data_IF_355281761911
#
_entry.id   IF_355281761911
#
_cell.length_a   1.000
_cell.length_b   1.000
_cell.length_c   1.000
_cell.angle_alpha   90.00
_cell.angle_beta   90.00
_cell.angle_gamma   90.00
#
_symmetry.space_group_name_H-M   'P 1'
#
loop_
_entity.id
_entity.type
_entity.pdbx_description
1 polymer ?
#
# COMPACT_ATOMS: atom_id res chain seq x y z
N UNK A 1 -3.54 23.34 3.06
CA UNK A 1 -2.21 23.05 2.33
C UNK A 1 -1.71 22.05 3.23
N UNK A 2 -0.86 21.13 2.67
CA UNK A 2 0.22 20.71 3.16
C UNK A 2 0.12 19.49 2.05
N UNK A 3 0.54 19.87 0.86
CA UNK A 3 1.18 18.84 0.04
C UNK A 3 2.44 18.40 0.68
N UNK A 4 2.78 17.03 1.21
CA UNK A 4 3.88 17.04 2.03
C UNK A 4 4.72 16.66 0.62
N UNK A 5 6.01 16.85 0.64
CA UNK A 5 6.18 16.49 -0.87
C UNK A 5 7.46 15.43 -0.71
N UNK A 6 6.67 14.20 0.12
CA UNK A 6 7.42 12.69 0.44
C UNK A 6 7.80 11.97 -0.77
N UNK A 7 8.91 12.18 -0.84
CA UNK A 7 9.57 11.01 -2.12
C UNK A 7 9.99 9.85 -1.57
N UNK A 8 9.87 9.64 -0.62
CA UNK A 8 10.41 8.47 0.05
C UNK A 8 9.03 7.59 0.62
N UNK A 9 8.85 6.39 1.12
CA UNK A 9 8.34 6.02 1.82
C UNK A 9 8.87 6.01 3.61
N UNK A 10 8.60 6.39 4.67
CA UNK A 10 8.94 6.57 5.81
C UNK A 10 9.26 5.58 6.44
N UNK A 11 10.57 4.67 6.35
CA UNK A 11 10.48 3.27 6.65
C UNK A 11 10.78 3.15 8.45
N UNK A 12 10.91 4.37 8.94
CA UNK A 12 10.97 4.04 10.75
C UNK A 12 9.52 3.62 10.87
N UNK A 13 8.59 3.92 10.68
CA UNK A 13 7.20 3.34 10.55
C UNK A 13 7.01 2.37 11.26
N UNK A 14 7.79 1.14 10.21
CA UNK A 14 7.70 -0.10 10.24
C UNK A 14 7.92 -0.50 11.42
N UNK A 15 8.55 -0.36 12.39
CA UNK A 15 8.26 -0.36 14.00
C UNK A 15 7.51 -0.47 14.53
N UNK A 16 5.90 0.41 13.88
CA UNK A 16 5.14 0.43 14.88
C UNK A 16 4.15 -0.46 14.83
N UNK A 17 4.66 -1.39 15.99
CA UNK A 17 3.66 -2.77 15.44
C UNK A 17 1.78 -2.58 16.11
N UNK A 18 1.93 -1.34 17.14
CA UNK A 18 0.29 -0.84 17.54
C UNK A 18 -0.59 -0.12 16.11
N UNK A 19 0.03 0.38 14.75
CA UNK A 19 -0.63 1.10 14.05
C UNK A 19 -1.77 0.27 13.46
N UNK A 20 -2.71 0.91 13.26
CA UNK A 20 -3.91 0.30 12.95
C UNK A 20 -3.99 0.96 11.12
N UNK A 21 -3.99 2.29 11.65
CA UNK A 21 -4.19 2.99 9.98
C UNK A 21 -2.97 3.89 9.33
N UNK A 22 -2.52 4.05 8.48
CA UNK A 22 -1.85 4.21 7.74
C UNK A 22 -1.93 5.40 6.66
N UNK A 23 -1.93 6.39 6.55
CA UNK A 23 -2.36 7.28 5.23
C UNK A 23 -1.22 8.36 5.00
N UNK A 24 -0.54 7.79 3.67
CA UNK A 24 0.57 8.67 2.97
C UNK A 24 0.05 9.03 1.30
N UNK A 25 -1.28 9.27 1.63
CA UNK A 25 -1.98 9.92 0.32
C UNK A 25 -1.65 11.10 -0.03
N UNK A 26 -1.70 11.57 -1.23
CA UNK A 26 -0.91 12.85 -1.99
C UNK A 26 0.24 13.35 -1.52
N UNK A 27 0.89 12.19 -1.92
CA UNK A 27 2.69 12.17 -1.82
C UNK A 27 3.14 11.83 -3.40
N UNK A 28 4.40 11.73 -3.14
CA UNK A 28 5.41 11.38 -4.27
C UNK A 28 6.09 10.23 -3.99
N UNK A 29 5.32 9.30 -3.25
CA UNK A 29 6.33 7.81 -3.18
C UNK A 29 6.83 7.24 -4.43
N UNK A 30 7.78 6.32 -4.40
CA UNK A 30 8.05 5.49 -5.82
C UNK A 30 7.21 3.93 -5.76
N UNK A 31 7.38 3.94 -4.56
CA UNK A 31 7.52 2.30 -4.33
C UNK A 31 6.79 2.00 -2.25
N UNK A 32 6.59 0.96 -2.38
CA UNK A 32 6.24 0.52 -1.29
C UNK A 32 7.75 -0.30 -0.67
N UNK A 33 7.93 -0.36 0.36
CA UNK A 33 9.22 -1.29 1.00
C UNK A 33 8.28 -2.57 0.96
N UNK A 34 9.26 -3.63 1.18
CA UNK A 34 9.16 -5.18 0.78
C UNK A 34 8.57 -5.28 2.24
N UNK A 35 8.55 -4.50 3.16
CA UNK A 35 9.06 -4.89 4.82
C UNK A 35 7.77 -4.13 5.17
N UNK A 36 6.30 -4.10 4.22
CA UNK A 36 5.20 -3.34 4.91
C UNK A 36 4.87 -4.32 5.62
N UNK A 37 4.76 -5.88 5.70
CA UNK A 37 4.57 -6.49 6.19
C UNK A 37 4.74 -6.73 7.56
N UNK A 38 5.67 -6.01 8.01
CA UNK A 38 6.18 -5.90 9.05
C UNK A 38 5.17 -4.90 10.18
N UNK A 39 3.61 -4.54 9.68
CA UNK A 39 3.26 -3.47 10.25
C UNK A 39 1.81 -4.67 10.27
N UNK A 40 2.20 -5.24 11.47
CA UNK A 40 1.28 -6.59 11.56
C UNK A 40 -0.18 -6.52 11.91
N UNK A 41 -0.38 -5.20 12.49
CA UNK A 41 -1.46 -4.93 12.79
C UNK A 41 -2.40 -4.09 12.12
N UNK A 42 -2.10 -3.49 11.07
CA UNK A 42 -2.59 -2.31 10.19
C UNK A 42 -3.73 -3.21 9.07
N UNK A 43 -5.08 -2.06 9.53
CA UNK A 43 -5.94 -2.52 9.16
C UNK A 43 -6.65 -1.95 7.92
N UNK A 44 -5.84 -0.55 7.79
CA UNK A 44 -6.38 0.14 6.62
C UNK A 44 -4.54 0.92 6.07
N UNK A 45 -4.41 0.79 5.06
CA UNK A 45 -3.74 1.63 4.26
C UNK A 45 -3.85 2.06 2.91
N UNK A 46 -3.79 3.70 2.98
CA UNK A 46 -4.29 4.82 2.01
C UNK A 46 -2.70 5.01 1.29
N UNK A 47 -2.96 4.87 0.00
CA UNK A 47 -1.22 5.32 -0.68
C UNK A 47 -2.01 5.84 -2.25
N UNK A 48 -3.25 6.40 -1.99
CA UNK A 48 -3.76 6.90 -2.99
C UNK A 48 -2.85 8.02 -3.23
N UNK A 49 -2.95 8.24 -5.41
CA UNK A 49 -2.08 9.93 -5.43
C UNK A 49 -0.77 9.89 -5.15
N UNK A 50 0.11 8.90 -5.40
CA UNK A 50 1.61 8.86 -5.34
C UNK A 50 2.26 8.08 -6.39
N UNK A 51 3.26 7.89 -6.75
CA UNK A 51 3.97 7.15 -7.67
C UNK A 51 4.24 5.84 -8.04
N UNK A 52 3.72 5.57 -7.53
CA UNK A 52 3.93 4.27 -6.81
C UNK A 52 3.39 3.20 -8.51
N UNK A 53 4.19 2.44 -8.96
CA UNK A 53 4.03 1.79 -10.48
C UNK A 53 3.93 0.18 -10.26
N UNK A 54 4.10 -0.42 -8.68
CA UNK A 54 3.74 -1.75 -8.44
C UNK A 54 3.71 -1.86 -6.87
N UNK A 55 2.36 -2.71 -6.24
CA UNK A 55 2.38 -2.79 -5.37
C UNK A 55 2.99 -4.04 -4.73
N UNK A 56 3.64 -4.61 -3.51
CA UNK A 56 4.54 -5.47 -3.52
C UNK A 56 3.44 -6.73 -2.66
N UNK A 57 4.14 -7.92 -3.11
CA UNK A 57 3.58 -9.03 -2.88
C UNK A 57 3.25 -9.44 -1.05
N UNK A 58 4.18 -8.83 -0.39
CA UNK A 58 4.05 -8.59 0.95
C UNK A 58 3.40 -8.39 1.36
N UNK A 59 2.26 -7.09 0.80
CA UNK A 59 0.68 -6.64 1.60
C UNK A 59 0.10 -7.94 1.76
N UNK A 60 -0.31 -9.05 0.88
CA UNK A 60 -0.61 -10.33 0.78
C UNK A 60 -0.73 -10.52 2.59
N UNK A 61 0.78 -10.81 3.23
CA UNK A 61 1.09 -11.67 4.14
C UNK A 61 0.03 -10.47 5.70
N UNK A 62 0.30 -9.36 5.05
CA UNK A 62 -0.35 -8.58 6.22
C UNK A 62 -2.28 -8.70 7.01
N UNK A 63 -2.41 -9.82 7.38
CA UNK A 63 -3.85 -10.50 7.96
C UNK A 63 -4.55 -10.14 8.85
N UNK A 64 -4.38 -8.69 8.80
CA UNK A 64 -5.19 -7.69 9.43
C UNK A 64 -5.66 -6.79 8.49
N UNK A 65 -5.22 -6.36 7.29
CA UNK A 65 -5.42 -5.15 6.39
C UNK A 65 -6.76 -5.45 5.60
N UNK A 66 -7.78 -4.63 5.83
CA UNK A 66 -9.08 -4.67 5.23
C UNK A 66 -9.33 -3.77 4.08
N UNK A 67 -8.48 -2.93 4.01
CA UNK A 67 -8.50 -1.63 3.24
C UNK A 67 -7.56 -1.19 2.65
N UNK A 68 -7.46 -1.48 1.43
CA UNK A 68 -6.49 -0.88 0.28
C UNK A 68 -6.86 0.47 -0.59
N UNK A 69 -6.22 1.35 -0.40
CA UNK A 69 -6.81 2.71 -1.55
C UNK A 69 -5.33 3.13 -1.93
N UNK A 70 -5.52 2.50 -3.50
CA UNK A 70 -4.00 2.64 -4.09
C UNK A 70 -4.26 3.95 -5.84
N UNK A 71 -5.68 3.93 -5.58
CA UNK A 71 -5.95 4.94 -7.05
C UNK A 71 -5.00 6.74 -7.25
N UNK A 72 -5.23 6.58 -8.36
CA UNK A 72 -3.97 8.10 -8.70
C UNK A 72 -3.02 7.68 -8.47
N UNK A 73 -2.25 6.35 -8.71
CA UNK A 73 -1.47 5.90 -9.10
C UNK A 73 -1.13 5.48 -10.01
N UNK A 74 0.33 5.77 -10.48
CA UNK A 74 0.66 5.04 -11.81
C UNK A 74 0.95 3.45 -12.06
N UNK A 75 0.40 2.93 -11.65
CA UNK A 75 -0.05 1.03 -11.14
C UNK A 75 0.14 0.48 -12.30
N UNK A 76 1.05 -0.33 -12.60
CA UNK A 76 1.09 -1.52 -13.68
C UNK A 76 1.16 -2.84 -13.44
N UNK A 77 1.18 -3.20 -11.94
CA UNK A 77 0.80 -4.28 -11.25
C UNK A 77 0.42 -4.02 -9.49
N UNK A 78 -0.15 -4.15 -9.47
CA UNK A 78 -1.75 -5.52 -10.26
C UNK A 78 -2.49 -4.16 -11.16
N UNK A 79 -2.86 -4.81 -12.45
CA UNK A 79 -3.31 -4.15 -13.36
C UNK A 79 -4.82 -3.27 -12.83
N UNK A 80 -4.88 -2.27 -13.73
CA UNK A 80 -6.65 -1.35 -12.96
C UNK A 80 -7.76 -2.54 -12.83
N UNK A 81 -8.41 -3.30 -13.89
CA UNK A 81 -9.03 -3.81 -13.54
C UNK A 81 -9.31 -5.25 -12.69
N UNK A 82 -8.04 -5.03 -11.80
CA UNK A 82 -7.81 -5.98 -10.47
C UNK A 82 -7.77 -4.78 -9.44
N UNK A 83 -7.54 -3.51 -9.80
CA UNK A 83 -7.46 -2.67 -8.42
C UNK A 83 -9.03 -2.07 -8.11
N UNK A 84 -9.40 -1.91 -9.48
CA UNK A 84 -10.80 -1.41 -9.32
C UNK A 84 -12.30 -2.85 -8.59
N UNK A 85 -11.51 -3.52 -8.79
CA UNK A 85 -12.34 -4.74 -7.94
C UNK A 85 -12.52 -4.86 -6.46
N UNK A 86 -11.66 -3.67 -5.81
CA UNK A 86 -11.47 -3.69 -4.50
C UNK A 86 -10.40 -4.40 -3.66
N UNK A 87 -10.01 -4.04 -2.68
CA UNK A 87 -9.45 -4.81 -1.81
C UNK A 87 -9.14 -6.18 -2.08
N UNK A 88 -10.14 -6.97 -2.10
CA UNK A 88 -10.37 -8.48 -1.69
C UNK A 88 -9.76 -9.06 -3.09
N UNK A 89 -10.06 -8.54 -4.19
CA UNK A 89 -9.46 -8.63 -5.53
C UNK A 89 -7.77 -8.23 -5.23
N UNK A 90 -7.31 -7.21 -4.96
CA UNK A 90 -6.11 -7.31 -4.91
C UNK A 90 -5.22 -7.95 -3.76
N UNK A 91 -5.85 -8.18 -2.60
CA UNK A 91 -4.53 -9.07 -1.86
C UNK A 91 -5.33 -10.70 -2.34
N UNK A 92 -6.06 -11.15 -3.15
CA UNK A 92 -6.11 -12.06 -3.60
C UNK A 92 -5.37 -12.99 -4.87
N UNK A 93 -5.18 -10.99 -5.96
CA UNK A 93 -3.93 -11.54 -6.70
C UNK A 93 -2.03 -11.88 -6.49
N UNK A 94 -2.36 -10.86 -5.30
CA UNK A 94 -1.06 -10.52 -4.58
C UNK A 94 -0.79 -11.92 -4.03
N UNK A 95 -1.61 -12.87 -3.50
CA UNK A 95 -1.57 -14.21 -3.16
C UNK A 95 -0.91 -15.08 -4.20
N UNK A 96 -1.51 -14.85 -5.44
CA UNK A 96 -1.46 -15.77 -6.05
C UNK A 96 -0.15 -15.48 -7.29
N UNK A 97 0.37 -14.57 -6.96
CA UNK A 97 1.71 -14.04 -7.08
C UNK A 97 3.19 -14.57 -6.57
N UNK A 98 2.77 -16.14 -6.50
CA UNK A 98 3.46 -16.72 -6.19
C UNK A 98 4.22 -17.90 -6.56
#
# INVERSE_FOLDING_TARGET
MSVCGIREFPVEILGLKKLRELRVNDNKIPALPVEIDQLTNLEMLNISNNDIRRLVKELANMNQLRYIQCDGNPLVYPRRAVTQKGTNAIMTFLREMG
#
